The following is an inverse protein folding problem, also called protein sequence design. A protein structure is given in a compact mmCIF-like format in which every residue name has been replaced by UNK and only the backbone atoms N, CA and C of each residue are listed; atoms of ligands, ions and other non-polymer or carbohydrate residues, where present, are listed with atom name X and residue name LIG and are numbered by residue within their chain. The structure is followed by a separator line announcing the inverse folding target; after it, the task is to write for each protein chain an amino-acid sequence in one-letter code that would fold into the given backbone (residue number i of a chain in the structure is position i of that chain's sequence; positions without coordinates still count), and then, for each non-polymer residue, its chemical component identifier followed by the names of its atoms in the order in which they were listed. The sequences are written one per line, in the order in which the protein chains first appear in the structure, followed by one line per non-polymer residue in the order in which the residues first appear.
data_IF_463317072712
#
_entry.id   IF_463317072712
#
_cell.length_a   1.000
_cell.length_b   1.000
_cell.length_c   1.000
_cell.angle_alpha   90.00
_cell.angle_beta   90.00
_cell.angle_gamma   90.00
#
_symmetry.space_group_name_H-M   'P 1'
#
loop_
_entity.id
_entity.type
_entity.pdbx_description
1 polymer ?
#
# COMPACT_ATOMS: atom_id res chain seq x y z
N UNK A 1 52.33 88.64 -34.89
CA UNK A 1 53.01 87.45 -34.33
C UNK A 1 51.99 87.12 -33.13
N UNK A 2 51.41 86.08 -33.15
CA UNK A 2 50.85 85.46 -31.53
C UNK A 2 51.52 84.25 -31.30
N UNK A 3 51.62 84.37 -30.18
CA UNK A 3 52.55 82.76 -29.19
C UNK A 3 51.08 82.24 -28.65
N UNK A 4 50.87 81.24 -29.15
CA UNK A 4 50.35 79.95 -28.30
C UNK A 4 50.80 79.64 -26.92
N UNK A 5 50.42 79.49 -26.15
CA UNK A 5 50.59 78.66 -24.63
C UNK A 5 49.41 77.95 -23.95
N UNK A 6 49.16 77.02 -23.26
CA UNK A 6 48.68 75.96 -23.61
C UNK A 6 47.49 75.38 -23.03
N UNK A 7 47.39 74.27 -23.77
CA UNK A 7 45.97 73.39 -23.40
C UNK A 7 46.28 72.81 -21.64
N UNK A 8 44.72 73.42 -21.09
CA UNK A 8 44.32 72.66 -20.52
C UNK A 8 43.82 70.97 -20.13
N UNK A 9 44.55 70.20 -19.70
CA UNK A 9 44.87 69.22 -19.23
C UNK A 9 43.35 68.84 -18.91
N UNK A 10 42.72 68.16 -19.71
CA UNK A 10 41.41 66.98 -18.77
C UNK A 10 41.70 65.64 -19.02
N UNK A 11 42.42 64.84 -17.71
CA UNK A 11 42.73 63.80 -17.48
C UNK A 11 41.72 62.98 -17.56
N UNK A 12 40.97 62.17 -18.98
CA UNK A 12 39.84 61.20 -18.55
C UNK A 12 40.36 60.41 -17.54
N UNK A 13 39.48 60.33 -15.97
CA UNK A 13 39.46 59.27 -15.55
C UNK A 13 39.14 57.71 -15.79
N UNK A 14 40.23 57.30 -15.61
CA UNK A 14 39.77 55.55 -16.27
C UNK A 14 39.10 55.02 -15.37
N UNK A 15 37.89 55.11 -16.08
CA UNK A 15 36.27 53.89 -15.70
C UNK A 15 37.28 52.31 -15.60
N UNK A 16 36.89 52.09 -14.05
CA UNK A 16 37.25 50.72 -13.62
C UNK A 16 36.25 50.32 -13.90
N UNK A 17 36.13 49.29 -14.79
CA UNK A 17 35.29 48.46 -15.00
C UNK A 17 35.74 46.80 -14.71
N UNK A 18 34.73 46.90 -13.25
CA UNK A 18 35.23 46.29 -12.86
C UNK A 18 34.81 44.47 -13.40
N UNK A 19 35.61 43.60 -13.77
CA UNK A 19 35.12 42.24 -14.34
C UNK A 19 34.03 41.15 -13.30
N UNK A 20 33.06 41.70 -13.75
CA UNK A 20 31.85 40.63 -12.89
C UNK A 20 32.02 39.24 -13.83
N UNK A 21 32.63 39.12 -14.72
CA UNK A 21 32.55 37.34 -15.53
C UNK A 21 33.61 36.68 -14.49
N UNK A 22 34.24 36.46 -14.20
CA UNK A 22 35.50 36.03 -13.42
C UNK A 22 34.69 36.03 -11.63
N UNK A 23 34.02 37.12 -11.58
CA UNK A 23 33.30 36.97 -10.16
C UNK A 23 32.46 35.76 -9.91
N UNK A 24 31.08 36.28 -11.11
CA UNK A 24 30.08 35.57 -11.59
C UNK A 24 30.67 33.94 -11.64
N UNK A 25 31.20 33.20 -12.07
CA UNK A 25 31.90 31.60 -12.68
C UNK A 25 32.31 31.50 -10.78
N UNK A 26 32.92 32.08 -10.52
CA UNK A 26 33.68 31.64 -9.03
C UNK A 26 32.62 31.33 -7.97
N UNK A 27 30.72 32.70 -8.50
CA UNK A 27 30.34 32.23 -6.94
C UNK A 27 29.40 31.19 -7.74
N UNK A 28 29.50 31.44 -9.15
CA UNK A 28 28.60 29.67 -9.24
C UNK A 28 28.80 28.72 -8.72
N UNK A 29 30.69 28.48 -9.21
CA UNK A 29 31.15 27.17 -8.27
C UNK A 29 30.48 26.84 -7.05
N UNK A 30 30.93 28.00 -6.16
CA UNK A 30 30.73 27.99 -4.53
C UNK A 30 29.13 27.27 -4.42
N UNK A 31 28.33 28.04 -5.11
CA UNK A 31 26.92 27.79 -4.85
C UNK A 31 26.39 26.12 -5.50
N UNK A 32 27.13 25.94 -6.79
CA UNK A 32 26.82 24.24 -7.17
C UNK A 32 27.43 23.22 -6.15
N UNK A 33 28.68 23.30 -5.26
CA UNK A 33 29.49 22.88 -4.27
C UNK A 33 28.33 23.01 -3.15
N UNK A 34 27.82 24.25 -2.59
CA UNK A 34 26.86 24.21 -1.65
C UNK A 34 25.95 22.80 -2.37
N UNK A 35 25.11 22.75 -3.34
CA UNK A 35 23.85 21.91 -3.98
C UNK A 35 24.17 20.71 -3.63
N UNK A 36 25.46 20.38 -3.91
CA UNK A 36 26.14 19.06 -3.92
C UNK A 36 26.27 18.08 -2.60
N UNK A 37 26.59 19.19 -1.80
CA UNK A 37 27.90 18.79 -0.43
C UNK A 37 26.33 18.23 0.50
N UNK A 38 25.14 18.49 0.55
CA UNK A 38 23.93 17.31 1.12
C UNK A 38 23.82 15.93 0.93
N UNK A 39 24.47 14.95 1.76
CA UNK A 39 24.54 13.17 1.29
C UNK A 39 23.05 13.13 2.06
N UNK A 40 22.82 12.19 1.05
CA UNK A 40 21.20 11.50 0.83
C UNK A 40 21.13 10.43 2.37
N UNK A 41 20.17 10.69 2.97
CA UNK A 41 19.90 10.14 3.92
C UNK A 41 19.67 8.96 3.70
N UNK A 42 20.48 8.30 4.16
CA UNK A 42 19.92 6.40 3.70
C UNK A 42 19.57 6.12 4.72
N UNK A 43 17.91 5.61 4.82
CA UNK A 43 17.36 4.92 6.17
C UNK A 43 17.54 3.58 5.69
N UNK A 44 18.72 3.06 6.52
CA UNK A 44 18.69 1.90 6.06
C UNK A 44 17.98 0.82 7.77
N UNK A 45 16.66 1.32 7.65
CA UNK A 45 15.97 -0.13 8.56
C UNK A 45 16.76 -1.65 8.44
N UNK A 46 16.91 -1.89 9.24
CA UNK A 46 18.16 -3.16 9.16
C UNK A 46 16.70 -4.15 10.04
N UNK A 47 16.01 -4.60 8.72
CA UNK A 47 15.17 -5.60 9.09
C UNK A 47 15.70 -6.69 9.25
N UNK A 48 15.89 -7.44 10.26
CA UNK A 48 16.09 -8.88 10.67
C UNK A 48 14.94 -9.51 10.48
N UNK A 49 14.55 -10.29 8.97
CA UNK A 49 13.67 -10.73 8.49
C UNK A 49 14.28 -12.09 9.08
N UNK A 50 13.20 -13.30 10.23
CA UNK A 50 13.65 -14.33 10.70
C UNK A 50 14.31 -14.97 9.61
N UNK A 51 15.21 -15.52 9.43
CA UNK A 51 15.48 -16.67 7.92
C UNK A 51 14.98 -17.95 8.62
N UNK A 52 13.36 -18.72 8.50
CA UNK A 52 12.69 -19.69 9.50
C UNK A 52 11.46 -19.75 8.35
N UNK A 53 11.62 -20.37 7.65
CA UNK A 53 10.23 -21.47 6.80
C UNK A 53 9.81 -21.84 8.38
N UNK A 54 8.76 -21.06 8.55
CA UNK A 54 7.73 -21.93 9.55
C UNK A 54 7.80 -23.44 9.32
N UNK A 55 7.97 -24.21 10.39
CA UNK A 55 7.59 -25.21 9.86
C UNK A 55 5.96 -25.27 9.55
N UNK A 56 5.80 -26.29 8.34
CA UNK A 56 4.56 -26.61 8.23
C UNK A 56 3.29 -27.08 9.41
N UNK A 57 2.18 -26.07 9.11
CA UNK A 57 1.41 -26.18 10.40
C UNK A 57 1.41 -27.63 10.67
N UNK A 58 0.95 -27.90 12.10
CA UNK A 58 1.84 -29.13 12.23
C UNK A 58 -0.06 -30.29 11.78
N UNK A 59 -0.99 -29.37 11.84
CA UNK A 59 -2.09 -30.03 11.48
C UNK A 59 -2.93 -29.24 10.12
N UNK A 60 -3.17 -29.79 9.62
CA UNK A 60 -4.40 -29.23 8.18
C UNK A 60 -5.03 -28.35 8.77
N UNK A 61 -5.51 -27.20 8.63
CA UNK A 61 -6.75 -27.13 9.05
C UNK A 61 -8.10 -27.01 8.36
N UNK A 62 -8.33 -27.47 9.39
CA UNK A 62 -10.19 -28.38 9.19
C UNK A 62 -10.91 -26.99 8.30
N UNK A 63 -11.30 -27.10 6.66
CA UNK A 63 -12.06 -26.56 5.90
C UNK A 63 -13.57 -26.54 6.23
N UNK A 64 -14.32 -26.05 6.67
CA UNK A 64 -15.77 -25.85 6.48
C UNK A 64 -16.48 -25.19 4.93
N UNK A 65 -17.13 -25.67 4.23
CA UNK A 65 -17.41 -25.50 2.88
C UNK A 65 -18.57 -24.75 3.26
N UNK A 66 -19.31 -23.48 2.99
CA UNK A 66 -20.81 -22.59 2.74
C UNK A 66 -20.51 -22.47 1.31
N UNK A 67 -22.03 -23.59 0.48
CA UNK A 67 -22.62 -23.04 -0.84
C UNK A 67 -23.21 -22.61 -0.66
N UNK A 68 -23.63 -21.80 -1.92
CA UNK A 68 -24.80 -21.19 -1.86
C UNK A 68 -25.51 -21.42 -3.49
N UNK A 69 -26.46 -22.05 -3.15
CA UNK A 69 -26.77 -21.99 -4.41
C UNK A 69 -27.65 -21.27 -5.45
N UNK A 70 -28.10 -21.66 -6.32
CA UNK A 70 -28.95 -20.33 -7.41
C UNK A 70 -30.29 -20.04 -6.54
N UNK A 71 -31.11 -20.27 -6.20
CA UNK A 71 -32.20 -20.21 -5.13
C UNK A 71 -31.88 -19.56 -4.01
N UNK A 72 -30.29 -19.44 -3.62
CA UNK A 72 -30.32 -18.55 -2.27
C UNK A 72 -30.12 -19.84 -1.41
N UNK A 73 -30.35 -21.36 -1.54
CA UNK A 73 -30.46 -22.25 -0.52
C UNK A 73 -28.92 -22.36 -0.12
N UNK A 74 -28.59 -22.51 1.00
CA UNK A 74 -27.17 -22.47 1.79
C UNK A 74 -27.08 -24.16 2.19
N UNK A 75 -25.66 -24.50 2.00
CA UNK A 75 -25.80 -26.00 2.07
C UNK A 75 -24.00 -25.80 3.02
N UNK A 76 -24.17 -26.53 4.27
CA UNK A 76 -22.73 -26.88 4.70
C UNK A 76 -22.53 -27.91 4.78
N UNK A 77 -21.04 -28.10 4.30
CA UNK A 77 -20.30 -29.09 4.04
C UNK A 77 -21.57 -30.31 3.39
N UNK A 78 -22.31 -29.91 2.18
CA UNK A 78 -23.25 -30.39 1.55
C UNK A 78 -24.45 -30.57 1.96
N UNK A 79 -24.69 -30.35 3.24
CA UNK A 79 -25.46 -30.40 4.00
C UNK A 79 -26.50 -29.25 3.86
N UNK A 80 -27.88 -29.23 3.35
CA UNK A 80 -28.93 -28.07 3.13
C UNK A 80 -28.84 -27.36 5.08
N UNK A 81 -28.85 -26.59 4.85
CA UNK A 81 -29.03 -25.34 5.94
C UNK A 81 -30.57 -25.00 5.96
N UNK A 82 -31.43 -25.37 6.91
CA UNK A 82 -32.79 -25.30 6.58
C UNK A 82 -33.32 -24.13 6.72
N UNK A 83 -32.49 -23.05 7.74
CA UNK A 83 -32.64 -21.96 8.48
C UNK A 83 -31.21 -20.95 9.21
N UNK A 84 -32.01 -19.66 9.23
CA UNK A 84 -30.94 -18.62 9.74
C UNK A 84 -30.46 -19.18 10.94
N UNK A 85 -31.05 -19.44 12.03
CA UNK A 85 -30.67 -19.83 13.10
C UNK A 85 -30.04 -20.97 13.16
N UNK A 86 -30.26 -21.84 12.17
CA UNK A 86 -29.07 -22.79 12.32
C UNK A 86 -27.61 -22.86 11.84
N UNK A 87 -27.64 -21.79 10.30
CA UNK A 87 -26.69 -21.19 9.93
C UNK A 87 -25.82 -20.28 11.31
N UNK A 88 -26.23 -19.48 12.01
CA UNK A 88 -25.92 -18.43 12.84
C UNK A 88 -25.66 -19.80 14.35
N UNK A 89 -25.76 -20.71 14.54
CA UNK A 89 -25.52 -21.86 15.88
C UNK A 89 -24.41 -22.12 15.08
N UNK A 90 -24.14 -22.92 14.03
CA UNK A 90 -23.09 -23.72 13.02
C UNK A 90 -21.72 -22.78 13.42
N UNK A 91 -22.27 -21.30 12.85
CA UNK A 91 -21.02 -20.16 13.14
C UNK A 91 -20.53 -19.63 14.60
N UNK A 92 -21.66 -20.26 15.18
CA UNK A 92 -21.03 -19.81 16.70
C UNK A 92 -20.14 -20.40 17.39
N UNK A 93 -20.55 -21.92 17.06
CA UNK A 93 -19.84 -23.19 17.53
C UNK A 93 -18.17 -22.95 16.21
N UNK A 94 -18.33 -22.45 15.22
CA UNK A 94 -16.95 -22.32 14.94
C UNK A 94 -16.29 -21.25 15.37
N UNK A 95 -17.24 -20.19 16.14
CA UNK A 95 -16.32 -18.60 16.36
C UNK A 95 -15.52 -19.05 17.56
N UNK A 96 -16.13 -20.46 18.56
CA UNK A 96 -16.59 -20.89 19.94
C UNK A 96 -14.70 -21.19 19.76
N UNK A 97 -14.24 -22.08 18.78
CA UNK A 97 -12.87 -22.70 18.56
C UNK A 97 -12.18 -22.11 18.95
N UNK A 98 -10.97 -22.88 19.47
CA UNK A 98 -9.62 -21.82 20.17
C UNK A 98 -9.00 -22.14 18.65
N UNK A 99 -8.96 -22.94 17.80
CA UNK A 99 -8.16 -23.08 16.31
C UNK A 99 -9.37 -22.90 15.61
N UNK A 100 -10.03 -21.81 15.11
CA UNK A 100 -10.81 -21.55 13.97
C UNK A 100 -10.73 -22.12 12.39
N UNK A 101 -11.29 -23.02 11.64
CA UNK A 101 -11.75 -23.68 10.83
C UNK A 101 -11.72 -22.70 9.99
N UNK A 102 -10.99 -22.47 8.92
CA UNK A 102 -11.28 -21.83 7.97
C UNK A 102 -12.43 -22.24 6.83
N UNK A 103 -13.16 -20.84 6.86
CA UNK A 103 -14.46 -20.98 6.21
C UNK A 103 -14.41 -20.87 4.76
N UNK A 104 -14.72 -21.66 3.65
CA UNK A 104 -14.72 -21.48 2.43
C UNK A 104 -16.45 -20.71 2.34
N UNK A 105 -16.53 -20.11 1.57
CA UNK A 105 -17.81 -19.44 0.95
C UNK A 105 -17.98 -19.60 -0.51
N UNK A 106 -18.47 -20.59 -1.59
CA UNK A 106 -18.98 -20.80 -2.39
C UNK A 106 -19.91 -19.92 -3.10
N UNK A 107 -19.84 -19.39 -3.88
CA UNK A 107 -21.87 -18.57 -3.84
C UNK A 107 -21.58 -19.43 -5.50
N UNK A 108 -22.78 -19.40 -5.85
CA UNK A 108 -23.11 -19.79 -7.43
C UNK A 108 -23.25 -18.47 -8.27
N UNK A 109 -22.60 -18.57 -9.80
CA UNK A 109 -22.58 -17.63 -9.82
C UNK A 109 -24.37 -16.90 -10.57
N UNK A 110 -25.10 -17.38 -10.31
CA UNK A 110 -26.66 -16.97 -10.23
C UNK A 110 -27.25 -16.58 -9.58
N UNK A 111 -26.83 -16.49 -7.97
CA UNK A 111 -27.35 -16.08 -6.84
C UNK A 111 -27.25 -14.55 -6.72
N UNK A 112 -28.08 -13.96 -5.92
CA UNK A 112 -28.08 -12.90 -5.75
C UNK A 112 -27.02 -12.64 -4.31
N UNK A 113 -26.14 -11.60 -4.94
CA UNK A 113 -25.17 -10.71 -3.83
C UNK A 113 -25.46 -10.59 -2.25
N UNK A 114 -27.11 -10.16 -2.47
CA UNK A 114 -27.19 -9.68 -1.19
C UNK A 114 -27.60 -11.13 -0.11
N UNK A 115 -27.89 -12.08 -0.75
CA UNK A 115 -27.21 -13.30 0.04
C UNK A 115 -26.16 -13.99 0.61
N UNK A 116 -25.50 -13.81 -0.60
CA UNK A 116 -23.79 -13.97 -0.15
C UNK A 116 -23.60 -12.98 1.12
N UNK A 117 -23.49 -11.80 1.24
CA UNK A 117 -23.34 -10.44 1.78
C UNK A 117 -23.93 -10.65 2.87
N UNK A 118 -25.12 -11.54 2.85
CA UNK A 118 -25.94 -11.78 3.96
C UNK A 118 -25.29 -13.03 5.17
N UNK A 119 -24.36 -13.43 4.15
CA UNK A 119 -24.44 -15.11 5.30
C UNK A 119 -22.30 -14.45 5.83
N UNK A 120 -21.90 -13.39 4.63
CA UNK A 120 -21.06 -12.86 5.48
C UNK A 120 -20.79 -12.18 6.45
N UNK A 121 -21.99 -11.18 6.44
CA UNK A 121 -21.70 -10.31 7.06
C UNK A 121 -22.01 -11.33 8.83
N UNK A 122 -23.32 -11.95 8.83
CA UNK A 122 -23.62 -13.29 9.89
C UNK A 122 -22.12 -13.57 10.29
N UNK A 123 -21.27 -14.18 9.25
CA UNK A 123 -20.23 -15.00 10.22
C UNK A 123 -19.08 -14.12 10.63
N UNK A 124 -19.21 -12.61 10.49
CA UNK A 124 -18.25 -11.49 10.54
C UNK A 124 -18.93 -11.17 11.97
N UNK A 125 -20.32 -11.01 12.32
CA UNK A 125 -21.29 -10.30 13.43
C UNK A 125 -20.37 -11.77 14.29
N UNK A 126 -20.61 -12.86 14.08
CA UNK A 126 -20.40 -13.94 14.95
C UNK A 126 -18.78 -14.26 15.55
N UNK A 127 -18.11 -13.56 15.14
CA UNK A 127 -16.44 -13.85 15.49
C UNK A 127 -16.03 -14.59 14.44
N UNK A 128 -16.55 -14.90 12.93
CA UNK A 128 -15.58 -16.01 12.39
C UNK A 128 -14.81 -14.79 12.06
N UNK A 129 -13.14 -15.55 12.03
CA UNK A 129 -11.99 -14.60 11.53
C UNK A 129 -11.40 -15.04 10.43
N UNK A 130 -11.69 -16.67 10.16
CA UNK A 130 -11.07 -16.93 8.89
C UNK A 130 -11.77 -17.60 8.12
N UNK A 131 -12.77 -16.08 6.84
CA UNK A 131 -13.43 -16.87 6.29
C UNK A 131 -12.66 -16.05 4.73
N UNK A 132 -13.23 -16.85 3.48
CA UNK A 132 -12.54 -16.52 2.08
C UNK A 132 -13.84 -17.02 1.20
N UNK A 133 -13.80 -15.76 0.36
CA UNK A 133 -14.74 -16.69 -1.18
C UNK A 133 -14.05 -17.43 -1.86
N UNK A 134 -14.72 -18.35 -2.36
CA UNK A 134 -13.78 -19.08 -3.44
C UNK A 134 -14.36 -19.18 -4.05
N UNK A 135 -13.47 -19.20 -5.74
CA UNK A 135 -14.26 -19.02 -7.00
C UNK A 135 -14.49 -17.80 -7.82
N UNK A 136 -14.36 -16.73 -6.59
CA UNK A 136 -14.12 -15.39 -7.35
C UNK A 136 -13.75 -15.27 -8.65
N UNK A 137 -13.21 -15.75 -9.38
CA UNK A 137 -12.47 -16.04 -10.88
C UNK A 137 -13.97 -15.79 -12.04
N UNK A 138 -15.02 -16.50 -10.91
CA UNK A 138 -16.36 -16.22 -11.96
C UNK A 138 -17.23 -15.40 -12.23
N UNK A 139 -17.11 -14.16 -11.69
CA UNK A 139 -17.96 -12.84 -11.08
C UNK A 139 -17.05 -11.66 -11.92
N UNK A 140 -15.51 -12.08 -12.75
CA UNK A 140 -15.17 -11.20 -14.20
C UNK A 140 -16.32 -10.74 -15.52
#
# INVERSE_FOLDING_TARGET
MNVGSPSGGADPEPMMEMNMTPLIDVMLVLIIMMIITIPKANHSVNLNMPVGTPPPPVKEPVVITIDVDFDGTILWDNAVVADRGTLEAKLTDVAAQADQPEVHLRPNKLVSYKVVAGVMAAAQRLGVTKIGLVGNEQFQ
#
